data_IF_884414694345
#
_entry.id   IF_884414694345
#
_cell.length_a   1.000
_cell.length_b   1.000
_cell.length_c   1.000
_cell.angle_alpha   90.00
_cell.angle_beta   90.00
_cell.angle_gamma   90.00
#
_symmetry.space_group_name_H-M   'P 1'
#
loop_
_entity.id
_entity.type
_entity.pdbx_description
1 polymer ?
#
# COMPACT_ATOMS: atom_id res chain seq x y z
N UNK A 1 -8.23 -19.84 15.36
CA UNK A 1 -8.93 -21.19 14.00
C UNK A 1 -8.55 -20.36 12.95
N UNK A 2 -8.22 -21.49 12.06
CA UNK A 2 -7.78 -21.66 10.22
C UNK A 2 -8.63 -22.08 9.76
N UNK A 3 -9.00 -21.61 8.14
CA UNK A 3 -9.96 -21.96 7.50
C UNK A 3 -9.45 -21.62 6.18
N UNK A 4 -9.85 -22.28 5.37
CA UNK A 4 -9.49 -21.95 3.61
C UNK A 4 -10.51 -21.19 3.12
N UNK A 5 -11.00 -20.01 3.25
CA UNK A 5 -12.25 -19.21 2.70
C UNK A 5 -12.08 -19.06 1.11
N UNK A 6 -13.34 -19.66 -0.02
CA UNK A 6 -13.29 -19.57 -1.55
C UNK A 6 -12.43 -18.09 -1.94
N UNK A 7 -12.70 -17.05 -1.41
CA UNK A 7 -12.08 -15.43 -1.46
C UNK A 7 -10.58 -15.13 -1.03
N UNK A 8 -10.69 -15.64 0.42
CA UNK A 8 -9.62 -14.97 0.73
C UNK A 8 -8.47 -15.73 1.03
N UNK A 9 -8.79 -17.30 0.64
CA UNK A 9 -7.53 -18.43 0.72
C UNK A 9 -7.48 -18.69 1.85
N UNK A 10 -6.10 -19.03 2.45
CA UNK A 10 -5.99 -19.22 3.74
C UNK A 10 -5.91 -18.35 4.95
N UNK A 11 -6.68 -18.53 5.72
CA UNK A 11 -6.76 -17.58 6.80
C UNK A 11 -6.74 -17.56 7.90
N UNK A 12 -6.51 -17.27 9.06
CA UNK A 12 -5.99 -17.29 10.34
C UNK A 12 -6.85 -16.06 11.52
N UNK A 13 -8.17 -16.59 12.36
CA UNK A 13 -8.37 -16.38 13.45
C UNK A 13 -7.51 -15.57 15.08
N UNK A 14 -6.92 -14.28 14.87
CA UNK A 14 -6.06 -13.99 15.84
C UNK A 14 -6.52 -12.19 16.07
N UNK A 15 -7.76 -12.48 16.77
CA UNK A 15 -8.23 -11.11 17.58
C UNK A 15 -9.35 -10.49 16.48
N UNK A 16 -9.44 -11.44 15.75
CA UNK A 16 -10.16 -10.57 14.18
C UNK A 16 -9.30 -11.95 12.75
N UNK A 17 -10.37 -12.07 11.57
CA UNK A 17 -9.74 -12.63 10.65
C UNK A 17 -8.90 -12.09 9.99
N UNK A 18 -7.14 -12.74 9.82
CA UNK A 18 -6.27 -12.23 9.26
C UNK A 18 -5.53 -13.06 8.35
N UNK A 19 -4.57 -12.38 7.65
CA UNK A 19 -3.86 -12.89 6.03
C UNK A 19 -2.49 -11.96 6.02
N UNK A 20 -1.63 -13.09 5.30
CA UNK A 20 0.05 -12.10 4.91
C UNK A 20 -0.27 -11.98 3.15
N UNK A 21 -0.03 -10.96 3.19
CA UNK A 21 0.31 -10.88 1.27
C UNK A 21 1.61 -10.42 1.30
N UNK A 22 2.23 -10.95 0.17
CA UNK A 22 3.69 -10.47 -0.27
C UNK A 22 3.61 -9.81 -1.70
N UNK A 23 4.51 -8.44 -1.21
CA UNK A 23 4.52 -7.39 -2.20
C UNK A 23 5.39 -6.98 -2.82
N UNK A 24 6.37 -6.20 -3.59
CA UNK A 24 7.92 -5.83 -3.71
C UNK A 24 6.93 -4.31 -4.01
N UNK A 25 7.31 -3.24 -2.63
CA UNK A 25 7.60 -1.81 -2.73
C UNK A 25 9.15 -1.41 -2.81
N UNK A 26 9.07 0.09 -3.55
CA UNK A 26 10.79 -0.02 -4.01
C UNK A 26 11.63 -0.76 -4.41
N UNK A 27 11.05 -1.90 -4.65
CA UNK A 27 11.64 -3.18 -5.10
C UNK A 27 12.51 -4.01 -3.91
N UNK A 28 11.69 -3.75 -2.26
CA UNK A 28 11.81 -4.26 -1.08
C UNK A 28 11.11 -4.98 -0.93
N UNK A 29 10.90 -6.49 -0.55
CA UNK A 29 10.30 -7.30 -0.40
C UNK A 29 9.46 -6.95 1.02
N UNK A 30 8.22 -7.43 1.32
CA UNK A 30 7.30 -6.65 2.35
C UNK A 30 6.22 -7.92 2.74
N UNK A 31 6.31 -7.92 3.40
CA UNK A 31 5.03 -9.22 4.05
C UNK A 31 4.08 -8.45 4.87
N UNK A 32 2.58 -7.75 4.66
CA UNK A 32 1.87 -7.54 4.67
C UNK A 32 0.61 -8.13 5.58
N UNK A 33 0.61 -8.01 7.03
CA UNK A 33 -0.87 -8.78 7.71
C UNK A 33 -2.22 -7.30 6.96
N UNK A 34 -3.23 -8.34 6.69
CA UNK A 34 -4.68 -7.89 6.26
C UNK A 34 -5.22 -8.02 7.18
N UNK A 35 -6.40 -7.86 7.74
CA UNK A 35 -6.95 -7.73 8.69
C UNK A 35 -8.70 -7.74 7.78
N UNK A 36 -9.56 -8.80 8.04
CA UNK A 36 -10.70 -9.02 7.33
C UNK A 36 -11.78 -9.18 8.36
N UNK A 37 -12.52 -7.98 8.06
CA UNK A 37 -13.66 -7.83 9.27
C UNK A 37 -15.32 -8.36 9.09
N UNK A 38 -14.69 -9.61 10.11
CA UNK A 38 -15.92 -10.44 10.74
C UNK A 38 -15.72 -10.86 11.57
N UNK A 39 -16.77 -11.60 12.65
CA UNK A 39 -17.19 -12.22 13.83
C UNK A 39 -15.96 -13.42 13.57
N UNK A 40 -16.19 -14.24 14.77
CA UNK A 40 -15.39 -15.58 14.87
C UNK A 40 -15.93 -16.60 13.91
N UNK A 41 -17.45 -16.61 13.15
CA UNK A 41 -18.13 -17.49 12.72
C UNK A 41 -17.77 -17.65 11.41
N UNK A 42 -16.43 -16.57 11.04
CA UNK A 42 -16.33 -16.26 9.38
C UNK A 42 -17.33 -15.86 8.46
N UNK A 43 -18.46 -15.13 8.97
CA UNK A 43 -19.84 -14.42 8.27
C UNK A 43 -18.73 -13.15 7.15
N UNK A 44 -18.87 -13.60 6.10
CA UNK A 44 -18.03 -12.23 4.96
C UNK A 44 -19.23 -11.60 4.58
N UNK A 45 -19.08 -10.51 4.23
CA UNK A 45 -19.89 -9.55 3.30
C UNK A 45 -19.37 -9.92 2.27
N UNK A 46 -20.55 -9.80 1.24
CA UNK A 46 -20.45 -10.02 -0.13
C UNK A 46 -19.87 -8.82 -0.58
N UNK A 47 -19.77 -7.98 -0.15
CA UNK A 47 -18.92 -6.78 -0.77
C UNK A 47 -17.49 -6.40 -0.31
N UNK A 48 -16.85 -6.92 0.83
CA UNK A 48 -16.01 -7.30 1.26
C UNK A 48 -15.16 -8.23 0.22
N UNK A 49 -15.91 -9.36 0.27
CA UNK A 49 -15.19 -9.86 -0.92
C UNK A 49 -14.78 -9.64 -2.38
N UNK A 50 -16.04 -8.84 -2.68
CA UNK A 50 -15.77 -8.42 -4.12
C UNK A 50 -14.46 -6.76 -3.84
N UNK A 51 -13.97 -6.16 -3.01
CA UNK A 51 -13.40 -5.51 -2.59
C UNK A 51 -11.78 -5.90 -2.57
N UNK A 52 -11.79 -6.98 -1.81
CA UNK A 52 -10.79 -8.13 -1.97
C UNK A 52 -10.49 -8.29 -3.00
N UNK A 53 -10.82 -8.63 -4.40
CA UNK A 53 -11.26 -9.04 -5.72
C UNK A 53 -10.31 -8.40 -6.15
N UNK A 54 -10.96 -7.17 -6.35
CA UNK A 54 -10.71 -5.56 -6.90
C UNK A 54 -9.25 -5.59 -6.44
N UNK A 55 -9.17 -5.04 -5.27
CA UNK A 55 -7.62 -4.99 -4.40
C UNK A 55 -6.31 -5.88 -4.99
N UNK A 56 -6.64 -7.29 -4.72
CA UNK A 56 -5.72 -8.58 -5.32
C UNK A 56 -5.67 -8.37 -6.96
N UNK A 57 -6.56 -8.23 -7.53
CA UNK A 57 -6.11 -8.14 -9.28
C UNK A 57 -5.37 -6.91 -9.69
N UNK A 58 -5.81 -5.62 -8.87
CA UNK A 58 -4.78 -4.22 -9.26
C UNK A 58 -3.93 -4.04 -7.96
N UNK A 59 -3.21 -4.82 -7.14
CA UNK A 59 -2.11 -4.80 -6.07
C UNK A 59 -1.01 -4.11 -6.95
N UNK A 60 -0.68 -4.45 -7.63
CA UNK A 60 0.51 -4.20 -8.74
C UNK A 60 0.87 -3.00 -9.46
N UNK A 61 -0.17 -3.00 -9.64
CA UNK A 61 -0.67 -1.26 -10.11
C UNK A 61 -1.08 -0.61 -9.01
N UNK A 62 -1.44 -0.27 -8.18
CA UNK A 62 -1.76 0.72 -6.57
C UNK A 62 -0.10 0.74 -6.27
N UNK A 63 0.69 -0.56 -5.61
CA UNK A 63 1.70 -0.32 -5.53
C UNK A 63 2.97 0.82 -6.48
N UNK A 64 2.92 0.28 -7.74
CA UNK A 64 3.34 1.10 -8.91
C UNK A 64 3.12 2.65 -8.80
N UNK A 65 1.78 3.36 -8.75
CA UNK A 65 1.60 4.35 -8.41
C UNK A 65 1.98 4.95 -7.28
N UNK A 66 1.85 4.27 -5.97
CA UNK A 66 2.37 4.66 -4.41
C UNK A 66 3.76 4.93 -5.04
N UNK A 67 4.23 4.18 -5.46
CA UNK A 67 5.95 3.87 -5.79
C UNK A 67 6.15 5.55 -6.56
N UNK A 68 5.35 5.71 -7.58
CA UNK A 68 5.67 6.99 -8.48
C UNK A 68 5.16 8.25 -8.36
N UNK A 69 3.88 8.26 -6.90
CA UNK A 69 3.40 9.30 -6.29
C UNK A 69 4.87 9.71 -4.98
N UNK A 70 5.59 8.50 -4.22
CA UNK A 70 6.12 9.09 -3.60
C UNK A 70 7.43 9.73 -4.29
N UNK A 71 8.23 9.00 -5.06
CA UNK A 71 9.44 9.92 -6.08
C UNK A 71 8.86 10.81 -6.55
N UNK A 72 7.65 11.21 -7.19
CA UNK A 72 7.25 12.74 -7.63
C UNK A 72 7.17 13.63 -6.80
N UNK A 73 7.02 13.38 -5.68
CA UNK A 73 6.84 14.52 -4.25
C UNK A 73 8.56 14.48 -3.84
N UNK A 74 9.43 13.59 -3.75
CA UNK A 74 10.41 14.59 -3.53
C UNK A 74 11.26 14.47 -4.65
N UNK A 75 11.26 14.76 -5.88
CA UNK A 75 11.55 15.31 -7.09
C UNK A 75 11.29 16.78 -7.34
N UNK A 76 9.44 16.78 -6.56
CA UNK A 76 9.32 18.26 -6.19
C UNK A 76 9.87 19.16 -5.13
N UNK A 77 10.37 18.20 -4.10
CA UNK A 77 10.77 19.22 -2.44
C UNK A 77 12.07 19.13 -3.53
N UNK A 78 12.95 18.53 -3.67
CA UNK A 78 14.40 18.41 -4.30
C UNK A 78 14.48 19.49 -5.11
N UNK A 79 13.74 19.98 -6.16
CA UNK A 79 13.52 20.66 -7.03
C UNK A 79 13.69 22.09 -6.57
N UNK A 80 12.45 22.58 -5.65
CA UNK A 80 12.28 23.24 -4.92
C UNK A 80 12.96 23.93 -3.82
N UNK A 81 14.00 23.19 -3.32
CA UNK A 81 14.95 23.35 -2.44
C UNK A 81 16.14 23.73 -3.08
N UNK A 82 16.85 23.16 -4.42
CA UNK A 82 17.51 23.96 -5.49
C UNK A 82 17.37 24.99 -6.01
N UNK A 83 16.38 25.21 -6.24
CA UNK A 83 15.78 26.50 -7.29
C UNK A 83 16.12 27.69 -6.25
N UNK A 84 15.72 27.84 -4.44
CA UNK A 84 16.09 28.59 -4.00
C UNK A 84 17.42 29.05 -3.53
N UNK A 85 18.19 27.64 -3.40
CA UNK A 85 19.78 28.25 -3.86
C UNK A 85 20.07 29.05 -4.81
N UNK A 86 19.94 28.68 -6.13
CA UNK A 86 20.55 29.43 -6.75
C UNK A 86 19.84 30.79 -6.93
N UNK A 87 18.25 30.88 -7.26
CA UNK A 87 17.30 32.19 -6.74
C UNK A 87 18.75 33.28 -5.29
N UNK A 88 18.88 32.07 -4.13
CA UNK A 88 19.39 33.47 -3.25
C UNK A 88 21.34 33.58 -3.83
N UNK A 89 21.76 32.77 -4.51
CA UNK A 89 23.23 33.10 -5.21
C UNK A 89 22.84 34.20 -6.19
N UNK A 90 21.72 34.41 -6.63
CA UNK A 90 21.66 35.70 -7.98
C UNK A 90 21.72 36.80 -7.22
N UNK A 91 21.06 37.24 -6.04
CA UNK A 91 20.52 38.27 -5.39
C UNK A 91 21.81 39.14 -4.84
N UNK A 92 22.97 37.86 -3.89
CA UNK A 92 24.11 38.67 -3.64
C UNK A 92 25.36 39.16 -5.05
N UNK A 93 24.86 39.54 -5.99
CA UNK A 93 25.78 39.68 -6.85
C UNK A 93 25.26 41.88 -7.11
N UNK A 94 24.92 42.11 -6.80
CA UNK A 94 24.46 43.39 -7.04
C UNK A 94 24.94 44.56 -5.49
#
# INVERSE_FOLDING_TARGET
MEINHKTFGKIKFNYGWTKDISLDIFNKHHVLEINIDADEDAEFEINQEKAYIFFNNHLDEIVKEADSAIISYYNREISNIVSSYTNHNEKNII
#
